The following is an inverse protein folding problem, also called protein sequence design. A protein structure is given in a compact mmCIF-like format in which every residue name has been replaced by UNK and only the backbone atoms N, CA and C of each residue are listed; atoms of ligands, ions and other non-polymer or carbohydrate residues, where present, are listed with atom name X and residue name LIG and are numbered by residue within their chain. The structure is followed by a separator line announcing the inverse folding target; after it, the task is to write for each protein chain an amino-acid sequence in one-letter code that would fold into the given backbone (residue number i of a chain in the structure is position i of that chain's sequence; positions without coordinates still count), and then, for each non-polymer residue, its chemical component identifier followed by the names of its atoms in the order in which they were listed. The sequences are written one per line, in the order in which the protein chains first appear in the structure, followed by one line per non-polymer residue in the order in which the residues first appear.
data_IF_344918574642
#
_entry.id   IF_344918574642
#
_cell.length_a   1.000
_cell.length_b   1.000
_cell.length_c   1.000
_cell.angle_alpha   90.00
_cell.angle_beta   90.00
_cell.angle_gamma   90.00
#
_symmetry.space_group_name_H-M   'P 1'
#
loop_
_entity.id
_entity.type
_entity.pdbx_description
1 polymer ?
#
# COMPACT_ATOMS: atom_id res chain seq x y z
N UNK A 1 -9.27 3.95 -12.63
CA UNK A 1 -8.70 4.58 -12.00
C UNK A 1 -8.20 5.94 -12.20
N UNK A 2 -7.60 6.47 -11.07
CA UNK A 2 -6.84 8.01 -11.02
C UNK A 2 -5.80 7.94 -10.28
N UNK A 3 -4.67 8.01 -10.92
CA UNK A 3 -3.21 8.24 -10.08
C UNK A 3 -2.83 9.49 -9.32
N UNK A 4 -2.29 9.51 -8.22
CA UNK A 4 -2.13 11.23 -7.96
C UNK A 4 -0.55 10.50 -6.98
N UNK A 5 0.25 11.82 -7.98
CA UNK A 5 1.85 11.07 -7.25
C UNK A 5 1.94 12.56 -6.26
N UNK A 6 1.21 12.68 -5.25
CA UNK A 6 1.43 13.61 -4.52
C UNK A 6 2.41 13.88 -3.62
N UNK A 7 3.04 14.92 -3.18
CA UNK A 7 4.42 15.46 -2.42
C UNK A 7 5.38 14.26 -2.35
N UNK A 8 6.46 14.24 -3.03
CA UNK A 8 7.59 13.96 -2.97
C UNK A 8 8.53 13.40 -2.34
N UNK A 9 8.60 14.15 -1.18
CA UNK A 9 9.16 14.44 0.08
C UNK A 9 7.97 12.88 0.95
N UNK A 10 7.32 12.68 1.01
CA UNK A 10 6.46 11.69 1.21
C UNK A 10 6.46 10.55 0.48
N UNK A 11 7.76 10.04 -0.22
CA UNK A 11 7.50 8.74 -1.21
C UNK A 11 8.82 8.02 -0.33
N UNK A 12 8.29 6.86 -0.16
CA UNK A 12 9.33 5.76 0.22
C UNK A 12 10.58 5.55 -0.99
N UNK A 13 11.45 4.99 -0.63
CA UNK A 13 12.45 4.54 -1.58
C UNK A 13 11.94 3.81 -1.94
N UNK A 14 12.24 3.05 -3.32
CA UNK A 14 11.41 2.04 -4.42
C UNK A 14 11.87 0.58 -3.75
N UNK A 15 13.13 0.34 -3.06
CA UNK A 15 12.83 -0.88 -2.30
C UNK A 15 12.29 -1.11 -1.52
N UNK A 16 12.40 -0.44 -0.41
CA UNK A 16 11.21 -0.34 0.62
C UNK A 16 9.80 -0.62 -0.01
N UNK A 17 9.21 -0.37 -1.10
CA UNK A 17 8.23 -0.23 -1.68
C UNK A 17 8.43 -1.84 -2.07
N UNK A 18 9.14 -2.13 -3.12
CA UNK A 18 9.35 -4.02 -3.36
C UNK A 18 9.49 -4.60 -2.47
N UNK A 19 10.13 -4.54 -1.49
CA UNK A 19 10.03 -5.30 -0.32
C UNK A 19 8.66 -5.35 0.48
N UNK A 20 7.87 -4.05 0.57
CA UNK A 20 6.66 -4.40 1.24
C UNK A 20 5.94 -5.13 0.21
N UNK A 21 5.70 -5.12 -1.06
CA UNK A 21 5.38 -5.50 -2.17
C UNK A 21 5.19 -6.91 -2.09
N UNK A 22 6.80 -7.72 -1.96
CA UNK A 22 7.24 -8.93 -1.94
C UNK A 22 6.22 -9.42 -0.39
N UNK A 23 6.21 -9.08 0.72
CA UNK A 23 5.86 -9.87 1.70
C UNK A 23 4.14 -9.86 1.37
N UNK A 24 3.79 -8.95 1.07
CA UNK A 24 1.71 -8.65 0.74
C UNK A 24 1.73 -10.13 -0.41
N UNK A 25 2.70 -9.51 -1.79
CA UNK A 25 2.60 -11.16 -2.44
C UNK A 25 2.45 -12.46 -1.66
N UNK A 26 3.34 -12.71 -0.87
CA UNK A 26 3.50 -14.01 0.00
C UNK A 26 2.23 -14.43 0.77
N UNK A 27 2.16 -13.28 0.95
CA UNK A 27 0.23 -13.53 1.73
C UNK A 27 -0.71 -13.85 0.79
N UNK A 28 -0.84 -13.34 -0.42
CA UNK A 28 -1.44 -13.34 -1.19
C UNK A 28 -1.78 -14.76 -2.08
N UNK A 29 -0.17 -15.37 -1.82
CA UNK A 29 -0.38 -16.48 -2.27
C UNK A 29 -0.36 -17.58 -1.34
N UNK A 30 -0.64 -17.32 -0.27
CA UNK A 30 -0.37 -18.31 1.25
C UNK A 30 0.91 -18.57 1.34
N UNK A 31 1.20 -18.27 0.91
CA UNK A 31 3.43 -19.04 1.50
C UNK A 31 3.12 -18.19 3.14
N UNK A 32 2.49 -16.96 3.60
CA UNK A 32 2.33 -16.30 4.50
C UNK A 32 0.90 -16.29 4.69
N UNK A 33 0.61 -16.76 6.19
CA UNK A 33 -1.11 -16.48 6.57
C UNK A 33 -1.46 -15.21 6.31
N UNK A 34 -0.36 -13.83 7.16
CA UNK A 34 -0.62 -12.93 7.77
C UNK A 34 0.61 -12.07 7.40
N UNK A 35 1.02 -11.01 7.34
CA UNK A 35 1.85 -10.13 7.87
C UNK A 35 2.26 -9.66 9.19
N UNK A 36 3.81 -10.09 9.43
CA UNK A 36 4.13 -10.04 10.65
C UNK A 36 3.61 -8.47 11.46
N UNK A 37 2.97 -8.40 12.36
CA UNK A 37 1.90 -7.52 13.18
C UNK A 37 0.88 -7.02 12.63
N UNK A 38 0.23 -7.61 11.95
CA UNK A 38 -0.74 -7.60 10.93
C UNK A 38 -1.73 -8.74 11.01
N UNK A 39 -3.20 -8.82 11.30
CA UNK A 39 -3.86 -9.44 11.26
C UNK A 39 -4.79 -10.59 10.06
N UNK A 40 -3.97 -9.36 8.49
CA UNK A 40 -4.85 -9.42 7.31
C UNK A 40 -4.15 -10.09 7.01
N UNK A 41 -5.04 -11.11 5.92
CA UNK A 41 -5.23 -12.37 5.01
C UNK A 41 -5.67 -11.90 3.60
N UNK A 42 -5.19 -13.13 3.02
CA UNK A 42 -5.38 -13.03 1.88
C UNK A 42 -6.78 -12.36 1.28
N UNK A 43 -7.83 -11.94 1.95
CA UNK A 43 -8.95 -11.40 2.04
C UNK A 43 -9.06 -9.95 3.13
N UNK A 44 -9.62 -8.89 2.49
CA UNK A 44 -9.56 -7.74 3.50
C UNK A 44 -11.09 -7.41 3.48
N UNK A 45 -11.29 -6.99 4.76
CA UNK A 45 -12.89 -6.59 4.49
C UNK A 45 -12.25 -5.20 5.54
N UNK A 46 -13.36 -3.94 4.66
CA UNK A 46 -13.60 -2.61 5.54
C UNK A 46 -14.71 -2.60 5.97
N UNK A 47 -15.21 -1.69 6.81
CA UNK A 47 -16.77 -0.85 7.21
C UNK A 47 -16.71 0.53 5.90
N UNK A 48 -17.88 1.35 6.42
CA UNK A 48 -17.94 1.90 5.61
C UNK A 48 -17.56 3.25 5.94
N UNK A 49 -16.92 4.41 4.83
CA UNK A 49 -15.75 5.25 5.43
C UNK A 49 -14.62 5.11 6.46
N UNK A 50 -13.96 3.75 6.20
CA UNK A 50 -12.97 3.51 6.77
C UNK A 50 -11.85 2.97 5.91
N UNK A 51 -10.58 3.40 7.05
CA UNK A 51 -9.11 3.57 5.97
C UNK A 51 -8.04 2.50 6.99
N UNK A 52 -7.40 1.31 7.04
CA UNK A 52 -6.65 0.60 7.16
C UNK A 52 -5.30 0.52 6.99
N UNK A 53 -3.84 0.64 7.96
CA UNK A 53 -3.13 0.27 7.28
C UNK A 53 -2.92 -1.09 7.58
N UNK A 54 -2.51 -1.44 6.31
CA UNK A 54 -2.32 -3.31 5.51
C UNK A 54 -1.22 -3.40 5.65
N UNK A 55 0.11 -2.61 5.84
CA UNK A 55 1.74 -2.87 5.86
C UNK A 55 2.65 -1.44 6.73
N UNK A 56 3.58 -1.83 6.83
CA UNK A 56 4.59 -0.71 7.43
C UNK A 56 5.93 -1.24 7.20
N UNK A 57 6.19 -1.34 6.75
CA UNK A 57 7.95 -1.84 6.85
C UNK A 57 9.09 -1.11 5.54
N UNK A 58 10.37 -1.20 6.12
CA UNK A 58 11.13 -0.04 6.07
C UNK A 58 10.53 1.27 5.51
N UNK A 59 10.16 2.27 6.31
CA UNK A 59 9.64 3.33 5.81
C UNK A 59 8.49 3.11 4.68
N UNK A 60 7.90 1.99 4.16
CA UNK A 60 7.03 2.27 3.42
C UNK A 60 5.78 2.04 4.00
N UNK A 61 4.61 2.75 4.06
CA UNK A 61 3.45 2.18 4.70
C UNK A 61 2.13 2.44 3.22
N UNK A 62 1.45 0.57 3.31
CA UNK A 62 0.53 0.71 2.70
C UNK A 62 -0.76 0.35 3.44
N UNK A 63 -1.72 1.67 2.61
CA UNK A 63 -3.24 1.30 3.47
C UNK A 63 -3.92 1.40 1.85
N UNK A 64 -5.69 0.88 3.01
CA UNK A 64 -6.36 0.70 2.04
C UNK A 64 -7.54 1.35 2.67
N UNK A 65 -8.26 2.29 1.67
CA UNK A 65 -9.80 3.16 2.36
C UNK A 65 -10.78 2.50 2.00
N UNK A 66 -11.71 2.27 2.34
CA UNK A 66 -12.90 2.22 1.88
C UNK A 66 -13.99 3.35 1.57
N UNK A 67 -14.00 4.63 0.93
CA UNK A 67 -14.40 5.61 0.82
C UNK A 67 -16.02 5.79 0.65
N UNK A 68 -16.86 4.50 0.19
CA UNK A 68 -18.24 4.38 0.20
C UNK A 68 -19.06 3.73 1.67
N UNK A 69 -20.02 4.21 1.00
CA UNK A 69 -21.15 4.08 2.11
C UNK A 69 -21.61 2.91 2.81
N UNK A 70 -20.74 1.70 2.10
CA UNK A 70 -21.25 0.45 2.40
C UNK A 70 -19.98 -0.18 2.82
N UNK A 71 -19.82 -1.38 3.53
CA UNK A 71 -18.73 -2.53 3.50
C UNK A 71 -18.20 -3.39 2.76
N UNK A 72 -17.32 -3.31 2.24
CA UNK A 72 -16.44 -3.60 1.45
C UNK A 72 -15.55 -4.89 1.69
N UNK A 73 -15.46 -5.77 0.99
CA UNK A 73 -14.38 -6.86 0.78
C UNK A 73 -13.64 -6.92 -0.21
N UNK A 74 -12.10 -6.86 -0.54
CA UNK A 74 -11.82 -7.28 -1.62
C UNK A 74 -10.16 -8.20 -1.21
N UNK A 75 -9.25 -8.64 -2.26
CA UNK A 75 -9.00 -9.54 -2.07
C UNK A 75 -7.21 -8.72 -2.18
N UNK A 76 -6.33 -9.35 -1.28
CA UNK A 76 -4.83 -8.68 -0.98
C UNK A 76 -4.47 -8.24 -2.78
N UNK A 77 -4.58 -9.09 -3.21
CA UNK A 77 -4.16 -9.18 -4.81
C UNK A 77 -4.38 -7.71 -6.39
N UNK A 78 -5.98 -6.95 -5.20
CA UNK A 78 -6.32 -5.79 -5.65
C UNK A 78 -5.39 -4.37 -5.34
N UNK A 79 -4.93 -5.00 -4.12
CA UNK A 79 -4.24 -3.65 -3.42
C UNK A 79 -2.54 -4.10 -3.82
N UNK A 80 -1.71 -4.71 -3.70
CA UNK A 80 -0.87 -5.29 -4.33
C UNK A 80 -0.52 -4.71 -5.77
N UNK A 81 -1.77 -5.23 -6.83
CA UNK A 81 -1.77 -4.48 -8.57
C UNK A 81 -1.91 -3.19 -8.15
N UNK A 82 -2.62 -2.43 -7.47
CA UNK A 82 -2.31 -0.96 -7.13
C UNK A 82 -1.23 -0.31 -6.29
N UNK A 83 -0.82 -0.95 -5.55
CA UNK A 83 0.59 -0.43 -5.08
C UNK A 83 1.99 -0.67 -6.68
N UNK A 84 1.67 -1.60 -7.59
CA UNK A 84 2.24 -1.98 -8.35
C UNK A 84 2.30 -0.45 -9.37
N UNK A 85 1.28 -0.17 -9.27
CA UNK A 85 0.87 0.75 -10.40
C UNK A 85 1.54 1.67 -9.64
N UNK A 86 1.38 2.39 -8.40
CA UNK A 86 1.62 3.26 -7.95
C UNK A 86 3.17 3.46 -7.93
N UNK A 87 4.16 2.37 -7.64
CA UNK A 87 5.03 1.92 -8.17
C UNK A 87 5.85 2.26 -9.44
N UNK A 88 5.51 2.32 -10.63
CA UNK A 88 5.45 2.66 -11.58
C UNK A 88 5.19 3.96 -12.19
N UNK A 89 4.07 4.21 -11.74
CA UNK A 89 3.47 5.95 -12.26
C UNK A 89 3.69 6.86 -11.57
N UNK A 90 4.07 7.08 -10.27
CA UNK A 90 5.22 7.30 -9.15
C UNK A 90 6.23 7.61 -8.86
N UNK A 91 7.27 6.90 -9.83
CA UNK A 91 8.62 6.77 -9.49
C UNK A 91 9.37 7.95 -9.56
N UNK A 92 10.10 8.32 -8.86
CA UNK A 92 10.87 9.74 -9.10
C UNK A 92 12.11 9.46 -8.49
N UNK A 93 12.72 10.66 -8.61
CA UNK A 93 14.43 10.96 -8.17
C UNK A 93 14.03 11.84 -7.00
N UNK A 94 14.24 11.30 -5.58
CA UNK A 94 14.56 12.61 -4.64
C UNK A 94 15.70 12.39 -4.07
N UNK A 95 17.09 13.91 -3.72
CA UNK A 95 18.52 13.45 -3.24
C UNK A 95 19.39 12.70 -3.89
N UNK A 96 18.74 11.83 -5.20
CA UNK A 96 19.82 10.27 -5.73
C UNK A 96 19.06 9.30 -5.49
N UNK A 97 18.01 9.44 -4.79
CA UNK A 97 17.46 7.97 -4.59
C UNK A 97 16.05 8.08 -5.35
N UNK A 98 15.98 6.74 -5.89
CA UNK A 98 14.86 6.35 -6.28
C UNK A 98 13.75 6.17 -5.36
N UNK A 99 12.53 7.12 -5.52
CA UNK A 99 11.37 6.74 -4.58
C UNK A 99 10.35 6.86 -5.41
N UNK A 100 8.92 6.10 -5.06
CA UNK A 100 7.73 6.14 -5.91
C UNK A 100 6.72 6.20 -4.30
N UNK A 101 5.75 7.15 -4.18
CA UNK A 101 4.35 7.18 -3.72
C UNK A 101 3.48 7.75 -4.29
N UNK A 102 2.21 7.68 -3.44
CA UNK A 102 1.03 8.16 -3.69
C UNK A 102 -0.64 7.91 -3.51
N UNK A 103 -1.04 7.93 -4.33
CA UNK A 103 -2.97 7.62 -3.95
C UNK A 103 -3.26 7.32 -5.55
N UNK A 104 -3.97 5.86 -4.95
CA UNK A 104 -4.29 5.33 -6.42
C UNK A 104 -6.14 4.92 -6.23
N UNK A 105 -6.41 6.09 -6.78
CA UNK A 105 -8.44 6.58 -6.55
C UNK A 105 -8.90 5.59 -7.69
N UNK A 106 -9.62 4.16 -6.79
CA UNK A 106 -10.65 3.52 -7.72
C UNK A 106 -12.12 4.15 -8.35
N UNK A 107 -12.52 4.03 -9.25
CA UNK A 107 -13.97 4.43 -10.00
C UNK A 107 -15.21 4.25 -8.95
N UNK A 108 -14.92 2.72 -8.10
CA UNK A 108 -15.82 2.23 -7.06
C UNK A 108 -15.83 2.69 -5.84
N UNK A 109 -15.43 3.91 -5.49
CA UNK A 109 -15.12 4.42 -4.12
C UNK A 109 -13.84 3.60 -3.01
N UNK A 110 -12.85 3.37 -3.57
CA UNK A 110 -12.02 2.67 -2.66
C UNK A 110 -10.70 3.28 -2.96
N UNK A 111 -9.94 3.17 -2.47
CA UNK A 111 -8.56 3.58 -2.58
C UNK A 111 -7.31 2.93 -1.73
N UNK A 112 -6.55 3.18 -2.35
CA UNK A 112 -4.86 2.57 -2.38
C UNK A 112 -3.80 4.24 -1.78
N UNK A 113 -3.50 4.04 -0.76
CA UNK A 113 -2.29 5.10 -0.18
C UNK A 113 -0.82 3.97 0.16
N UNK A 114 0.16 4.66 -1.11
CA UNK A 114 1.64 4.29 -0.57
C UNK A 114 1.86 5.54 -0.38
N UNK A 115 2.82 5.65 0.67
CA UNK A 115 3.71 7.16 1.32
C UNK A 115 4.76 5.95 2.47
N UNK A 116 6.25 7.14 2.35
CA UNK A 116 7.15 6.81 3.69
C UNK A 116 6.09 7.41 4.83
N UNK A 117 6.77 6.44 5.42
CA UNK A 117 6.13 6.88 7.15
C UNK A 117 7.32 6.41 7.81
N UNK A 118 7.60 7.79 9.12
CA UNK A 118 8.63 7.41 10.11
C UNK A 118 8.55 6.00 11.10
N UNK A 119 7.34 5.92 11.33
CA UNK A 119 6.96 4.99 11.97
C UNK A 119 7.41 3.29 11.58
N UNK A 120 7.14 3.25 10.04
CA UNK A 120 7.54 2.23 9.56
C UNK A 120 9.13 1.81 9.62
N UNK A 121 10.26 2.38 10.02
CA UNK A 121 11.70 2.13 10.05
C UNK A 121 12.09 1.23 10.87
N UNK A 122 11.09 0.32 11.83
CA UNK A 122 11.71 -0.40 12.79
C UNK A 122 11.68 -1.85 12.45
N UNK A 123 10.95 -2.30 11.94
CA UNK A 123 10.94 -4.23 11.69
C UNK A 123 12.48 -4.57 10.66
N UNK A 124 13.39 -5.10 11.92
CA UNK A 124 14.90 -5.64 11.05
C UNK A 124 14.17 -7.27 11.74
#
# INVERSE_FOLDING_TARGET
HTVDCWGKALHPPVESVDYVTYLMDQVALGDLHHLPGYADTKSLYLDAQECKELACFKSAQVRWCNSADSPRKLLMQNVIDGVRVLRRECRDVLDGVDVAGGVLYQPDNWDIILQQEDSCKDEE
#
